data_IF_015395269520
#
_entry.id   IF_015395269520
#
_cell.length_a   1.000
_cell.length_b   1.000
_cell.length_c   1.000
_cell.angle_alpha   90.00
_cell.angle_beta   90.00
_cell.angle_gamma   90.00
#
_symmetry.space_group_name_H-M   'P 1'
#
loop_
_entity.id
_entity.type
_entity.pdbx_description
1 polymer ?
#
# COMPACT_ATOMS: atom_id res chain seq x y z
N UNK A 1 -35.96 20.13 -7.54
CA UNK A 1 -34.58 19.96 -8.14
C UNK A 1 -33.29 19.97 -7.24
N UNK A 2 -33.00 18.50 -6.13
CA UNK A 2 -31.94 18.96 -5.45
C UNK A 2 -30.50 18.60 -6.03
N UNK A 3 -29.87 19.91 -6.34
CA UNK A 3 -28.66 19.64 -7.15
C UNK A 3 -27.74 18.63 -5.87
N UNK A 4 -27.02 17.51 -6.35
CA UNK A 4 -26.71 16.99 -5.92
C UNK A 4 -24.69 17.54 -5.78
N UNK A 5 -24.63 17.73 -4.12
CA UNK A 5 -23.47 18.45 -3.65
C UNK A 5 -22.40 17.42 -4.19
N UNK A 6 -22.12 16.86 -4.89
CA UNK A 6 -21.07 15.62 -5.12
C UNK A 6 -20.77 15.84 -6.84
N UNK A 7 -21.97 16.75 -7.39
CA UNK A 7 -21.57 17.14 -9.05
C UNK A 7 -20.04 18.20 -9.20
N UNK A 8 -19.54 19.54 -8.17
CA UNK A 8 -19.07 20.35 -7.85
C UNK A 8 -17.74 19.29 -7.76
N UNK A 9 -16.89 18.70 -6.99
CA UNK A 9 -15.97 17.92 -6.73
C UNK A 9 -15.10 17.90 -7.73
N UNK A 10 -13.78 18.36 -8.20
CA UNK A 10 -12.86 18.62 -9.00
C UNK A 10 -13.20 17.01 -9.04
N UNK A 11 -13.06 15.95 -10.33
CA UNK A 11 -12.54 14.66 -10.16
C UNK A 11 -11.12 14.60 -10.02
N UNK A 12 -10.75 14.16 -8.64
CA UNK A 12 -9.35 14.11 -8.25
C UNK A 12 -9.05 12.87 -9.37
N UNK A 13 -8.02 13.64 -10.24
CA UNK A 13 -7.91 12.93 -11.34
C UNK A 13 -7.10 11.72 -11.03
N UNK A 14 -7.74 10.10 -11.36
CA UNK A 14 -7.43 8.81 -10.47
C UNK A 14 -5.86 8.94 -10.61
N UNK A 15 -5.17 9.25 -9.30
CA UNK A 15 -3.61 8.99 -9.56
C UNK A 15 -3.51 7.98 -9.44
N UNK A 16 -3.37 7.26 -10.75
CA UNK A 16 -3.26 5.63 -10.88
C UNK A 16 -1.61 5.20 -10.41
N UNK A 17 -1.51 4.15 -9.68
CA UNK A 17 -0.37 3.26 -9.16
C UNK A 17 0.86 3.50 -10.19
N UNK A 18 0.83 3.71 -11.24
CA UNK A 18 1.28 3.35 -12.33
C UNK A 18 2.44 4.98 -12.10
N UNK A 19 1.15 5.97 -12.28
CA UNK A 19 1.97 7.63 -12.06
C UNK A 19 2.29 7.69 -10.83
N UNK A 20 2.32 7.55 -9.66
CA UNK A 20 2.74 7.16 -8.51
C UNK A 20 4.05 6.46 -8.01
N UNK A 21 4.53 5.22 -9.36
CA UNK A 21 5.56 4.78 -9.19
C UNK A 21 6.17 5.80 -10.58
N UNK A 22 5.78 5.96 -11.24
CA UNK A 22 6.71 6.95 -12.00
C UNK A 22 7.02 8.36 -11.57
N UNK A 23 6.86 8.70 -10.79
CA UNK A 23 6.87 10.11 -10.20
C UNK A 23 7.55 9.74 -8.94
N UNK A 24 7.90 8.37 -8.83
CA UNK A 24 9.01 8.07 -7.27
C UNK A 24 8.28 8.30 -6.18
N UNK A 25 6.76 8.25 -5.97
CA UNK A 25 6.06 7.96 -5.05
C UNK A 25 6.31 6.80 -3.82
N UNK A 26 5.78 5.80 -5.25
CA UNK A 26 6.04 4.48 -5.10
C UNK A 26 6.76 3.66 -5.83
N UNK A 27 7.42 2.46 -5.16
CA UNK A 27 8.71 1.88 -5.67
C UNK A 27 8.28 0.30 -6.01
N UNK A 28 8.03 -0.28 -7.20
CA UNK A 28 7.94 -1.24 -7.47
C UNK A 28 8.92 -2.43 -6.76
N UNK A 29 8.89 -3.13 -5.56
CA UNK A 29 9.79 -3.72 -5.34
C UNK A 29 9.32 -5.85 -5.36
N UNK A 30 8.73 -5.67 -6.35
CA UNK A 30 8.47 -7.36 -6.52
C UNK A 30 7.14 -7.66 -7.23
N UNK A 31 6.66 -8.64 -6.47
CA UNK A 31 5.46 -9.58 -7.37
C UNK A 31 5.07 -10.54 -6.12
N UNK A 32 3.86 -10.84 -5.86
CA UNK A 32 2.91 -11.81 -5.44
C UNK A 32 1.95 -12.24 -5.67
N UNK A 33 2.21 -13.43 -7.02
CA UNK A 33 0.80 -14.09 -7.97
C UNK A 33 0.73 -12.60 -8.54
N UNK A 34 -0.30 -12.46 -8.95
CA UNK A 34 -1.06 -11.49 -9.60
C UNK A 34 -0.78 -9.89 -9.04
N UNK A 35 -0.54 -9.70 -7.94
CA UNK A 35 -0.56 -8.72 -7.34
C UNK A 35 0.98 -7.97 -7.17
N UNK A 36 1.36 -6.74 -7.51
CA UNK A 36 2.39 -5.98 -7.40
C UNK A 36 2.70 -5.84 -6.05
N UNK A 37 3.98 -5.71 -5.99
CA UNK A 37 4.39 -5.72 -4.03
C UNK A 37 5.26 -3.89 -3.94
N UNK A 38 4.53 -3.39 -3.27
CA UNK A 38 4.89 -1.42 -3.75
C UNK A 38 5.15 -1.49 -2.34
N UNK A 39 6.66 -0.45 -2.29
CA UNK A 39 6.53 0.13 -0.98
C UNK A 39 6.36 1.67 -1.40
N UNK A 40 5.89 2.56 -0.38
CA UNK A 40 6.41 3.90 -0.29
C UNK A 40 7.80 4.36 -0.21
N UNK A 41 7.99 5.64 -0.39
CA UNK A 41 9.21 5.99 -1.22
C UNK A 41 9.63 6.35 0.02
N UNK A 42 9.25 7.13 0.81
CA UNK A 42 9.82 7.10 2.35
C UNK A 42 9.68 6.10 3.17
N UNK A 43 9.29 4.65 3.54
CA UNK A 43 9.68 3.21 3.74
C UNK A 43 10.63 2.76 3.05
N UNK A 44 10.78 2.46 2.02
CA UNK A 44 11.94 2.01 0.72
C UNK A 44 13.52 3.12 1.06
N UNK A 45 13.79 4.23 1.15
CA UNK A 45 14.53 4.96 1.12
C UNK A 45 15.03 5.21 2.51
N UNK A 46 14.29 6.32 3.41
CA UNK A 46 14.55 6.62 4.68
C UNK A 46 14.14 5.23 5.60
N UNK A 47 13.68 4.62 5.54
CA UNK A 47 13.00 2.88 6.34
C UNK A 47 14.42 2.43 6.36
N UNK A 48 15.85 2.29 5.19
CA UNK A 48 16.31 1.49 5.11
C UNK A 48 16.35 0.08 4.41
N UNK A 49 15.00 0.06 3.48
CA UNK A 49 14.77 -1.05 2.91
C UNK A 49 14.86 -1.41 1.35
N UNK A 50 16.44 -0.75 1.01
CA UNK A 50 17.01 -0.31 0.06
C UNK A 50 18.11 -2.00 0.19
N UNK A 51 18.48 -2.44 1.75
CA UNK A 51 18.60 -3.77 1.29
C UNK A 51 17.45 -4.73 1.41
N UNK A 52 18.18 -5.86 0.58
CA UNK A 52 16.97 -6.75 -0.39
C UNK A 52 16.47 -7.96 1.22
N UNK A 53 17.63 -8.12 2.28
CA UNK A 53 17.38 -9.19 3.07
C UNK A 53 16.23 -8.73 4.18
N UNK A 54 16.62 -7.28 4.36
CA UNK A 54 15.75 -6.57 5.12
C UNK A 54 14.53 -6.25 4.61
N UNK A 55 14.12 -6.39 3.29
CA UNK A 55 12.97 -6.00 2.70
C UNK A 55 12.16 -7.37 2.44
N UNK A 56 12.68 -8.55 2.12
CA UNK A 56 12.43 -9.73 2.17
C UNK A 56 11.77 -9.98 2.99
N UNK A 57 12.46 -10.26 4.65
CA UNK A 57 11.66 -10.31 5.62
C UNK A 57 10.23 -9.51 5.94
N UNK A 58 11.15 -8.11 5.45
CA UNK A 58 9.14 -7.63 6.13
C UNK A 58 7.98 -8.09 5.12
N UNK A 59 8.39 -8.38 4.04
CA UNK A 59 7.41 -8.60 2.42
C UNK A 59 7.05 -9.79 3.39
N UNK A 60 7.92 -10.62 3.77
CA UNK A 60 7.16 -12.58 4.13
C UNK A 60 6.16 -12.04 5.06
N UNK A 61 6.70 -11.04 6.18
CA UNK A 61 6.00 -11.09 7.77
C UNK A 61 4.34 -10.42 6.63
N UNK A 62 4.69 -9.52 6.19
CA UNK A 62 3.14 -8.66 5.71
C UNK A 62 2.31 -9.47 4.89
N UNK A 63 2.74 -10.18 3.76
CA UNK A 63 2.21 -11.47 2.75
C UNK A 63 1.59 -11.97 3.85
N UNK A 64 1.87 -13.13 5.36
CA UNK A 64 1.60 -13.97 5.98
C UNK A 64 0.13 -13.39 7.03
N UNK A 65 0.83 -12.03 7.76
CA UNK A 65 -0.55 -11.56 8.29
C UNK A 65 -1.75 -10.99 7.37
N UNK A 66 -1.35 -11.22 6.04
CA UNK A 66 -2.63 -10.52 5.04
C UNK A 66 -3.36 -11.93 5.22
N UNK A 67 -2.88 -13.21 4.75
CA UNK A 67 -3.49 -14.59 5.20
C UNK A 67 -4.56 -15.05 5.98
N UNK A 68 -4.32 -14.02 7.01
CA UNK A 68 -5.26 -14.28 8.20
C UNK A 68 -6.73 -13.42 7.79
N UNK A 69 -7.87 -13.69 8.32
CA UNK A 69 -8.87 -12.72 8.24
C UNK A 69 -9.03 -11.96 9.51
N UNK A 70 -9.31 -10.49 9.54
CA UNK A 70 -9.38 -9.57 9.95
C UNK A 70 -10.79 -8.76 10.48
N UNK A 71 -10.95 -8.47 11.42
CA UNK A 71 -12.79 -8.13 11.64
C UNK A 71 -12.73 -7.09 10.57
N UNK A 72 -11.82 -6.24 9.96
CA UNK A 72 -11.61 -4.79 9.60
C UNK A 72 -11.71 -5.18 7.70
N UNK A 73 -11.66 -6.09 7.52
CA UNK A 73 -11.26 -6.56 6.22
C UNK A 73 -12.63 -6.66 5.26
N UNK A 74 -12.72 -6.28 4.14
CA UNK A 74 -13.78 -6.12 3.17
C UNK A 74 -13.47 -7.08 2.15
N UNK A 75 -14.40 -7.41 1.34
CA UNK A 75 -14.03 -8.22 0.15
C UNK A 75 -12.69 -7.87 -1.10
N UNK A 76 -12.49 -6.36 -0.77
CA UNK A 76 -11.47 -5.80 -1.97
C UNK A 76 -10.26 -5.38 -0.79
N UNK A 77 -10.71 -5.41 0.48
CA UNK A 77 -9.54 -4.13 1.02
C UNK A 77 -8.86 -5.44 2.88
N UNK A 78 -7.64 -5.43 2.87
CA UNK A 78 -7.65 -6.21 3.88
C UNK A 78 -6.05 -4.90 4.67
N UNK A 79 -6.01 -4.58 5.48
CA UNK A 79 -5.15 -4.06 6.60
C UNK A 79 -4.24 -4.51 7.52
N UNK A 80 -3.30 -4.63 7.70
CA UNK A 80 -2.36 -5.39 8.80
C UNK A 80 -1.17 -4.34 9.27
N UNK A 81 -1.33 -4.08 10.79
CA UNK A 81 -0.31 -3.70 11.74
C UNK A 81 1.02 -4.29 11.63
N UNK A 82 2.03 -4.59 10.92
CA UNK A 82 3.24 -5.16 10.46
C UNK A 82 4.45 -4.54 11.55
N UNK A 83 4.43 -3.28 11.78
CA UNK A 83 5.40 -3.13 13.27
C UNK A 83 4.41 -2.34 14.17
N UNK A 84 3.86 -2.42 15.03
CA UNK A 84 3.13 -0.98 15.67
C UNK A 84 3.64 0.28 15.82
N UNK A 85 3.39 1.49 15.21
CA UNK A 85 3.73 2.78 15.06
C UNK A 85 4.48 2.86 13.98
N UNK A 86 4.97 2.34 13.06
CA UNK A 86 6.13 1.85 11.93
C UNK A 86 5.53 1.19 11.08
N UNK A 87 4.85 0.40 10.63
CA UNK A 87 4.64 -0.40 9.11
C UNK A 87 3.39 -1.35 9.26
N UNK A 88 2.91 -0.88 8.39
CA UNK A 88 1.01 -1.04 7.96
C UNK A 88 1.58 -1.96 6.25
N UNK A 89 0.56 -2.81 6.14
CA UNK A 89 0.40 -3.30 4.83
C UNK A 89 -0.73 -3.39 4.63
N UNK A 90 -1.41 -3.12 2.89
CA UNK A 90 -2.59 -3.17 2.88
C UNK A 90 -2.45 -3.70 1.54
N UNK A 91 -3.25 -4.44 1.12
CA UNK A 91 -3.62 -4.74 0.03
C UNK A 91 -5.28 -4.70 -0.45
N UNK A 92 -5.85 -4.58 -1.54
CA UNK A 92 -6.78 -3.51 -2.19
C UNK A 92 -6.94 -4.26 -3.00
N UNK A 93 -6.46 -5.02 -3.50
CA UNK A 93 -7.33 -5.91 -5.52
C UNK A 93 -6.37 -5.34 -6.43
N UNK A 94 -5.46 -4.37 -6.22
CA UNK A 94 -4.40 -3.79 -6.99
C UNK A 94 -3.22 -4.07 -6.98
N UNK A 95 -2.84 -4.09 -5.53
CA UNK A 95 -1.46 -3.90 -4.98
C UNK A 95 -1.30 -4.54 -3.49
N UNK A 96 -0.17 -5.05 -3.19
CA UNK A 96 0.01 -5.22 -1.99
C UNK A 96 1.29 -3.94 -1.58
N UNK A 97 1.04 -2.96 -0.56
CA UNK A 97 1.53 -1.78 -0.12
C UNK A 97 1.91 -1.34 0.91
N UNK A 98 3.33 -1.37 1.25
CA UNK A 98 3.63 -1.42 2.56
C UNK A 98 4.02 -0.19 2.96
N UNK A 99 3.81 1.05 3.83
CA UNK A 99 4.04 2.00 4.20
C UNK A 99 4.09 2.46 5.84
N UNK A 100 5.04 3.87 5.94
CA UNK A 100 4.40 3.86 7.29
C UNK A 100 3.41 4.35 7.59
N UNK A 101 2.69 4.52 8.91
CA UNK A 101 1.27 5.39 9.32
C UNK A 101 1.39 6.25 8.67
N UNK A 102 2.01 7.21 9.14
CA UNK A 102 2.12 8.93 8.41
C UNK A 102 2.64 8.93 6.66
N UNK A 103 2.27 7.68 6.47
CA UNK A 103 2.22 8.03 4.65
C UNK A 103 0.58 7.60 4.09
N UNK A 104 -0.21 7.60 4.95
CA UNK A 104 -1.66 6.88 4.87
C UNK A 104 -2.04 7.89 4.66
#
# INVERSE_FOLDING_TARGET
MCKNIFDDMPIISAYTLEQAISDGILVKVGQCGRYAVIFTANLFYDGGYEDKDKRMILVQKGIEMLKQSGPEDSDCMRLRVVEKDKIWVIADGQAVTFMRPEDY
#
